data_IF_592406706894
#
_entry.id   IF_592406706894
#
_cell.length_a   1.000
_cell.length_b   1.000
_cell.length_c   1.000
_cell.angle_alpha   90.00
_cell.angle_beta   90.00
_cell.angle_gamma   90.00
#
_symmetry.space_group_name_H-M   'P 1'
#
loop_
_entity.id
_entity.type
_entity.pdbx_description
1 polymer ?
#
# COMPACT_ATOMS: atom_id res chain seq x y z
N UNK A 1 -31.31 -21.07 -13.21
CA UNK A 1 -30.09 -21.15 -12.41
C UNK A 1 -29.48 -19.52 -13.32
N UNK A 2 -29.54 -19.96 -14.44
CA UNK A 2 -28.81 -18.98 -15.88
C UNK A 2 -29.72 -18.18 -16.29
N UNK A 3 -31.05 -18.24 -15.69
CA UNK A 3 -32.27 -16.58 -16.36
C UNK A 3 -32.10 -15.94 -15.56
N UNK A 4 -31.08 -15.46 -14.34
CA UNK A 4 -31.10 -14.34 -13.73
C UNK A 4 -30.17 -13.53 -13.95
N UNK A 5 -29.08 -13.55 -14.53
CA UNK A 5 -28.42 -13.00 -15.25
C UNK A 5 -28.97 -12.42 -17.12
N UNK A 6 -29.66 -13.54 -17.45
CA UNK A 6 -29.83 -13.19 -19.13
C UNK A 6 -31.17 -12.43 -18.49
N UNK A 7 -31.58 -12.10 -17.77
CA UNK A 7 -32.88 -10.93 -17.64
C UNK A 7 -32.95 -9.70 -17.41
N UNK A 8 -31.66 -9.27 -17.96
CA UNK A 8 -31.75 -8.06 -17.23
C UNK A 8 -32.33 -7.02 -16.11
N UNK A 9 -32.77 -7.67 -15.14
CA UNK A 9 -32.84 -7.53 -13.80
C UNK A 9 -31.81 -6.80 -12.50
N UNK A 10 -30.88 -6.68 -13.26
CA UNK A 10 -30.00 -5.96 -12.32
C UNK A 10 -28.99 -4.92 -12.78
N UNK A 11 -29.20 -3.82 -12.63
CA UNK A 11 -28.77 -2.41 -12.41
C UNK A 11 -27.23 -2.42 -12.91
N UNK A 12 -26.95 -2.07 -13.88
CA UNK A 12 -25.58 -2.45 -15.13
C UNK A 12 -24.22 -2.23 -14.17
N UNK A 13 -24.30 -1.10 -12.99
CA UNK A 13 -23.00 -0.91 -12.02
C UNK A 13 -22.62 -1.63 -11.41
N UNK A 14 -24.15 -3.02 -10.94
CA UNK A 14 -23.78 -3.81 -10.06
C UNK A 14 -22.98 -5.07 -10.77
N UNK A 15 -23.66 -5.00 -12.51
CA UNK A 15 -23.02 -5.99 -13.12
C UNK A 15 -21.42 -6.47 -12.83
N UNK A 16 -20.91 -4.91 -13.32
CA UNK A 16 -19.61 -4.73 -13.22
C UNK A 16 -19.20 -4.48 -11.90
N UNK A 17 -19.62 -5.22 -10.68
CA UNK A 17 -18.67 -5.96 -9.85
C UNK A 17 -19.18 -7.25 -9.07
N UNK A 18 -19.67 -8.13 -10.13
CA UNK A 18 -19.84 -9.31 -10.03
C UNK A 18 -18.25 -10.30 -10.22
N UNK A 19 -17.80 -10.58 -9.28
CA UNK A 19 -16.51 -11.44 -9.38
C UNK A 19 -17.16 -13.08 -10.51
N UNK A 20 -17.90 -13.38 -9.34
CA UNK A 20 -18.41 -15.01 -9.88
C UNK A 20 -19.42 -15.12 -9.69
N UNK A 21 -20.35 -16.32 -10.67
CA UNK A 21 -22.07 -17.05 -10.07
C UNK A 21 -21.10 -18.52 -9.53
N UNK A 22 -21.49 -18.50 -8.72
CA UNK A 22 -20.98 -19.82 -7.86
C UNK A 22 -22.29 -20.66 -7.63
N UNK A 23 -21.82 -22.29 -8.29
CA UNK A 23 -23.43 -23.33 -7.95
C UNK A 23 -23.37 -23.61 -6.96
N UNK A 24 -24.49 -23.82 -6.16
CA UNK A 24 -24.32 -24.19 -4.88
C UNK A 24 -25.10 -25.57 -4.79
N UNK A 25 -24.73 -26.35 -3.71
CA UNK A 25 -25.04 -28.07 -3.88
C UNK A 25 -26.51 -27.57 -2.77
N UNK A 26 -26.37 -27.22 -1.79
CA UNK A 26 -27.51 -26.86 -0.64
C UNK A 26 -27.78 -25.35 -0.13
N UNK A 27 -29.34 -25.40 -0.10
CA UNK A 27 -30.26 -24.17 -0.11
C UNK A 27 -30.37 -23.86 1.75
N UNK A 28 -30.10 -22.91 2.07
CA UNK A 28 -30.28 -22.42 3.76
C UNK A 28 -28.36 -22.15 3.88
N UNK A 29 -28.34 -22.43 5.38
CA UNK A 29 -26.99 -22.26 6.32
C UNK A 29 -25.85 -22.72 5.64
N UNK A 30 -26.18 -24.07 5.43
CA UNK A 30 -25.73 -25.15 5.10
C UNK A 30 -24.89 -24.81 3.53
N UNK A 31 -25.83 -23.85 2.47
CA UNK A 31 -25.49 -23.37 1.48
C UNK A 31 -24.51 -22.10 1.58
N UNK A 32 -24.85 -21.50 2.36
CA UNK A 32 -24.39 -19.83 2.71
C UNK A 32 -22.59 -20.38 3.32
N UNK A 33 -21.94 -21.50 4.06
CA UNK A 33 -21.41 -22.14 4.52
C UNK A 33 -19.99 -22.48 2.78
N UNK A 34 -21.09 -23.44 2.31
CA UNK A 34 -20.64 -23.36 0.96
C UNK A 34 -19.99 -22.20 -0.21
N UNK A 35 -20.85 -21.52 -0.23
CA UNK A 35 -20.48 -20.21 -0.99
C UNK A 35 -19.45 -19.11 -0.32
N UNK A 36 -19.46 -19.02 0.95
CA UNK A 36 -18.00 -18.54 1.49
C UNK A 36 -16.66 -19.68 1.00
N UNK A 37 -16.78 -20.78 1.19
CA UNK A 37 -15.83 -21.59 0.38
C UNK A 37 -15.38 -21.02 -0.20
N UNK A 38 -16.20 -21.24 -1.37
CA UNK A 38 -15.94 -21.01 -2.81
C UNK A 38 -15.66 -19.52 -3.49
N UNK A 39 -16.22 -18.49 -2.48
CA UNK A 39 -16.03 -17.49 -2.54
C UNK A 39 -14.74 -17.16 -2.33
N UNK A 40 -14.00 -17.42 -1.36
CA UNK A 40 -12.42 -16.87 -0.93
C UNK A 40 -11.47 -17.44 -2.23
N UNK A 41 -11.24 -18.77 -3.01
CA UNK A 41 -10.92 -18.46 -3.55
C UNK A 41 -10.80 -17.45 -4.89
N UNK A 42 -12.07 -17.04 -5.35
CA UNK A 42 -12.39 -16.41 -5.95
C UNK A 42 -11.81 -15.27 -5.74
N UNK A 43 -11.86 -14.75 -4.29
CA UNK A 43 -11.27 -13.62 -3.76
C UNK A 43 -10.23 -13.33 -4.01
N UNK A 44 -9.16 -13.97 -3.53
CA UNK A 44 -7.91 -14.45 -3.40
C UNK A 44 -7.40 -14.53 -4.64
N UNK A 45 -8.02 -14.89 -6.21
CA UNK A 45 -7.64 -14.27 -7.60
C UNK A 45 -8.67 -13.18 -7.69
N UNK A 46 -8.84 -12.56 -7.51
CA UNK A 46 -9.56 -11.02 -8.03
C UNK A 46 -8.02 -10.06 -7.01
N UNK A 47 -7.65 -10.25 -5.59
CA UNK A 47 -6.97 -9.36 -5.37
C UNK A 47 -5.11 -9.45 -6.23
N UNK A 48 -5.38 -11.01 -6.43
CA UNK A 48 -4.14 -11.18 -7.07
C UNK A 48 -3.62 -10.18 -8.57
N UNK A 49 -5.10 -10.34 -9.49
CA UNK A 49 -5.10 -9.63 -10.45
C UNK A 49 -5.04 -8.46 -10.24
N UNK A 50 -5.94 -7.31 -9.24
CA UNK A 50 -5.49 -6.17 -8.88
C UNK A 50 -4.27 -5.75 -8.29
N UNK A 51 -3.29 -6.17 -7.43
CA UNK A 51 -2.18 -6.50 -7.24
C UNK A 51 -1.19 -6.66 -9.15
N UNK A 52 -1.24 -7.56 -9.71
CA UNK A 52 -0.93 -7.22 -11.01
C UNK A 52 -0.83 -6.27 -11.52
N UNK A 53 -2.33 -5.81 -12.07
CA UNK A 53 -2.87 -4.70 -12.62
C UNK A 53 -1.85 -3.30 -12.30
N UNK A 54 -1.75 -3.30 -11.26
CA UNK A 54 -1.01 -2.10 -10.35
C UNK A 54 0.04 -2.18 -11.12
N UNK A 55 0.80 -2.72 -10.96
CA UNK A 55 2.15 -3.00 -10.89
C UNK A 55 2.23 -2.72 -12.25
N UNK A 56 1.81 -3.22 -12.96
CA UNK A 56 1.68 -3.32 -14.65
C UNK A 56 1.65 -1.37 -14.64
N UNK A 57 0.84 -1.01 -14.49
CA UNK A 57 -0.06 0.40 -14.37
C UNK A 57 1.66 1.53 -14.43
N UNK A 58 2.52 0.98 -13.31
CA UNK A 58 3.53 1.40 -12.68
C UNK A 58 3.96 1.13 -13.81
N UNK A 59 4.84 0.04 -14.41
CA UNK A 59 6.23 -0.43 -15.24
C UNK A 59 5.57 0.47 -16.58
N UNK A 60 4.44 0.25 -17.10
CA UNK A 60 4.02 0.89 -18.52
C UNK A 60 4.29 2.31 -18.45
N UNK A 61 3.69 3.16 -17.14
CA UNK A 61 4.17 4.63 -17.51
C UNK A 61 5.25 5.16 -17.23
N UNK A 62 6.21 4.48 -16.12
CA UNK A 62 7.70 4.34 -16.27
C UNK A 62 8.52 4.43 -17.61
N UNK A 63 8.17 3.10 -18.37
CA UNK A 63 8.08 3.07 -19.85
C UNK A 63 8.00 4.56 -20.72
N UNK A 64 6.84 5.01 -20.51
CA UNK A 64 6.73 6.16 -21.31
C UNK A 64 6.60 7.27 -21.47
N UNK A 65 6.30 7.68 -19.82
CA UNK A 65 6.68 8.81 -19.13
C UNK A 65 7.51 8.56 -17.96
N UNK A 66 8.68 8.76 -17.36
CA UNK A 66 9.54 8.31 -16.43
C UNK A 66 9.52 9.27 -15.09
N UNK A 67 9.33 10.46 -15.44
CA UNK A 67 8.32 11.18 -14.61
C UNK A 67 7.71 11.56 -14.28
N UNK A 68 6.70 10.30 -14.71
CA UNK A 68 5.35 10.25 -13.61
C UNK A 68 5.44 9.28 -12.64
N UNK A 69 6.58 8.86 -12.49
CA UNK A 69 6.61 7.35 -11.77
C UNK A 69 7.72 8.11 -10.23
N UNK A 70 7.47 7.92 -9.60
CA UNK A 70 8.58 7.96 -8.38
C UNK A 70 8.28 6.58 -7.83
N UNK A 71 9.65 6.35 -7.70
CA UNK A 71 10.04 4.85 -7.02
C UNK A 71 11.35 5.25 -5.52
N UNK A 72 11.21 3.88 -4.77
CA UNK A 72 11.90 3.86 -3.94
C UNK A 72 11.05 4.75 -2.47
N UNK A 73 11.45 4.16 -1.27
CA UNK A 73 10.77 4.93 0.04
C UNK A 73 11.01 6.48 0.22
N UNK A 74 11.94 7.28 0.43
CA UNK A 74 12.13 8.49 -0.05
C UNK A 74 11.54 9.57 -1.40
N UNK A 75 11.79 9.03 -2.36
CA UNK A 75 11.22 9.71 -3.31
C UNK A 75 9.49 9.14 -3.67
N UNK A 76 8.65 8.66 -2.85
CA UNK A 76 7.35 7.71 -2.98
C UNK A 76 7.15 9.07 -1.67
N UNK A 77 7.59 8.93 -0.33
CA UNK A 77 7.36 9.72 0.73
C UNK A 77 7.28 11.10 0.31
N UNK A 78 8.22 11.73 -0.13
CA UNK A 78 8.34 13.14 -0.96
C UNK A 78 6.82 13.04 -1.42
N UNK A 79 6.84 12.25 -2.77
CA UNK A 79 5.68 12.74 -3.82
C UNK A 79 4.23 12.57 -2.33
N UNK A 80 4.17 12.03 -1.47
CA UNK A 80 2.94 11.52 -1.17
C UNK A 80 2.67 13.09 -0.18
N UNK A 81 4.11 13.75 0.51
CA UNK A 81 4.28 14.72 1.43
C UNK A 81 3.62 16.07 0.52
N UNK A 82 4.23 16.24 -0.72
CA UNK A 82 4.06 16.84 -1.61
C UNK A 82 2.64 16.71 -2.33
N UNK A 83 1.88 16.27 -2.39
CA UNK A 83 0.23 15.75 -2.63
C UNK A 83 -0.20 15.18 -4.60
N UNK A 84 1.53 15.07 -4.83
CA UNK A 84 1.67 15.20 -6.47
C UNK A 84 1.18 13.18 -6.41
N UNK A 85 1.65 12.51 -5.66
CA UNK A 85 1.04 10.67 -5.77
C UNK A 85 -0.87 10.65 -6.13
N UNK A 86 -0.80 10.13 -6.97
CA UNK A 86 -2.32 8.99 -7.20
C UNK A 86 -2.68 8.09 -6.58
N UNK A 87 -1.64 7.25 -6.63
CA UNK A 87 -1.76 5.81 -5.95
C UNK A 87 -0.49 5.04 -6.04
N UNK A 88 0.18 4.55 -4.77
CA UNK A 88 1.44 3.74 -4.34
C UNK A 88 0.65 2.94 -4.32
N UNK A 89 1.73 2.02 -4.68
CA UNK A 89 1.93 0.23 -4.74
C UNK A 89 3.15 0.13 -3.81
N UNK A 90 2.84 -0.99 -2.82
CA UNK A 90 3.82 -1.18 -1.58
C UNK A 90 4.25 -2.62 -1.63
N UNK A 91 4.71 -3.43 -0.52
CA UNK A 91 5.47 -5.10 -0.72
C UNK A 91 5.19 -4.64 0.49
N UNK A 92 4.12 -5.74 0.93
CA UNK A 92 3.92 -6.28 2.47
C UNK A 92 4.99 -6.49 3.14
N UNK A 93 5.98 -6.59 2.86
CA UNK A 93 7.47 -7.03 3.77
C UNK A 93 8.33 -5.58 3.59
N UNK A 94 8.25 -4.63 3.56
CA UNK A 94 8.68 -3.55 3.61
C UNK A 94 9.35 -2.84 4.92
N UNK A 95 10.56 -3.55 5.19
CA UNK A 95 11.04 -3.08 6.59
C UNK A 95 11.77 -1.77 6.92
N UNK A 96 11.13 -0.84 7.12
CA UNK A 96 11.51 0.10 7.28
C UNK A 96 9.99 0.90 8.33
N UNK A 97 10.88 1.45 9.30
CA UNK A 97 10.14 2.50 10.63
C UNK A 97 10.24 3.85 10.31
N UNK A 98 9.34 4.00 10.24
CA UNK A 98 8.93 5.85 10.38
C UNK A 98 9.23 5.79 12.34
N UNK A 99 10.19 7.10 12.28
CA UNK A 99 10.22 7.43 14.37
C UNK A 99 10.67 8.48 14.06
N UNK A 100 9.29 9.03 14.88
CA UNK A 100 9.41 10.11 15.19
C UNK A 100 10.12 10.62 16.74
N UNK A 101 11.04 11.61 16.82
CA UNK A 101 11.49 12.01 18.06
C UNK A 101 11.23 12.81 18.43
N UNK A 102 10.76 13.34 19.66
CA UNK A 102 10.35 14.72 20.35
C UNK A 102 11.15 14.99 21.13
N UNK A 103 11.72 15.87 21.56
CA UNK A 103 12.97 16.31 22.72
C UNK A 103 12.63 17.09 24.02
N UNK A 104 11.65 16.86 25.01
CA UNK A 104 11.12 16.84 26.32
C UNK A 104 11.69 17.93 26.88
N UNK A 105 13.00 18.10 26.72
CA UNK A 105 13.42 19.69 27.27
C UNK A 105 13.29 21.24 26.31
N UNK A 106 12.94 20.74 24.90
CA UNK A 106 12.89 22.02 24.66
C UNK A 106 12.23 21.73 23.15
N UNK A 107 11.34 20.60 23.36
CA UNK A 107 10.56 20.59 22.14
C UNK A 107 10.80 20.65 20.45
N UNK A 108 12.28 20.13 20.37
CA UNK A 108 12.64 19.72 19.14
C UNK A 108 11.94 18.30 18.74
N UNK A 109 11.39 17.96 17.38
CA UNK A 109 10.91 16.93 16.63
C UNK A 109 11.53 16.78 15.42
N UNK A 110 11.85 15.61 15.45
CA UNK A 110 13.17 15.30 14.28
C UNK A 110 12.26 13.83 13.49
N UNK A 111 12.15 13.50 12.41
CA UNK A 111 10.93 12.78 11.78
C UNK A 111 12.33 11.63 10.90
N UNK A 112 12.63 10.47 11.09
CA UNK A 112 13.32 9.05 10.46
C UNK A 112 12.84 8.10 9.93
N UNK A 113 13.48 7.78 8.69
CA UNK A 113 13.17 6.38 8.40
C UNK A 113 14.55 5.21 8.69
N UNK A 114 14.35 4.73 9.47
CA UNK A 114 15.17 3.38 9.98
C UNK A 114 14.70 1.98 9.33
N UNK A 115 15.66 1.24 8.89
CA UNK A 115 14.99 -0.09 8.61
C UNK A 115 15.25 -0.76 9.94
N UNK A 116 14.12 -1.82 10.02
CA UNK A 116 14.00 -2.25 11.62
C UNK A 116 15.37 -3.38 12.29
N UNK A 117 16.17 -3.33 11.51
CA UNK A 117 16.87 -4.09 11.84
C UNK A 117 18.23 -3.00 12.54
N UNK A 118 18.23 -1.88 12.09
CA UNK A 118 19.33 -0.71 11.65
C UNK A 118 18.65 0.20 13.81
N UNK A 119 17.31 0.11 14.20
CA UNK A 119 16.97 0.47 15.12
C UNK A 119 17.13 -0.75 16.18
N UNK A 120 17.23 -1.60 16.08
CA UNK A 120 17.61 -2.74 17.29
C UNK A 120 18.97 -2.68 17.42
N UNK A 121 20.07 -2.65 16.54
CA UNK A 121 21.71 -1.93 16.60
C UNK A 121 22.17 -0.71 17.36
N UNK A 122 21.31 0.23 16.61
CA UNK A 122 21.98 1.24 17.29
C UNK A 122 21.18 1.84 18.41
N UNK A 123 21.37 1.96 19.46
CA UNK A 123 21.25 2.75 21.07
C UNK A 123 21.03 4.22 20.22
N UNK A 124 19.75 4.42 19.94
CA UNK A 124 19.51 5.59 19.60
C UNK A 124 19.80 7.17 20.30
N UNK A 125 20.83 7.07 20.95
CA UNK A 125 21.21 7.74 22.00
C UNK A 125 22.23 9.07 21.56
N UNK A 126 21.67 9.57 19.78
CA UNK A 126 21.67 11.31 19.82
C UNK A 126 21.40 12.11 20.71
N UNK A 127 22.64 12.81 21.18
CA UNK A 127 22.08 14.41 21.51
C UNK A 127 21.08 15.51 20.84
N UNK A 128 20.17 16.15 21.26
CA UNK A 128 19.46 17.09 20.73
C UNK A 128 20.43 17.95 20.14
N UNK A 129 20.19 18.15 18.78
CA UNK A 129 21.04 19.37 18.46
C UNK A 129 20.53 20.82 18.65
N UNK A 130 19.83 21.08 19.46
CA UNK A 130 18.84 22.38 20.01
C UNK A 130 19.97 22.72 21.48
N UNK A 131 19.74 21.34 22.32
CA UNK A 131 20.33 21.70 23.35
C UNK A 131 20.63 20.89 24.23
N UNK A 132 21.23 19.99 23.49
CA UNK A 132 22.24 18.87 24.07
C UNK A 132 21.81 17.72 25.21
N UNK A 133 20.30 18.04 25.55
CA UNK A 133 19.60 16.96 26.27
C UNK A 133 19.38 15.51 25.30
N UNK A 134 19.66 14.41 25.77
CA UNK A 134 19.52 13.04 25.45
C UNK A 134 17.94 12.55 26.07
N UNK A 135 17.43 13.03 26.31
CA UNK A 135 15.89 12.93 27.20
C UNK A 135 14.87 13.08 25.49
N UNK A 136 14.54 11.90 24.73
CA UNK A 136 13.50 12.07 23.63
C UNK A 136 12.40 11.13 23.49
N UNK A 137 11.05 11.63 23.58
CA UNK A 137 9.89 10.44 23.59
C UNK A 137 9.81 10.06 21.87
N UNK A 138 9.92 8.85 21.81
CA UNK A 138 10.34 8.20 20.67
C UNK A 138 8.74 7.09 20.69
N UNK A 139 8.01 7.70 18.98
CA UNK A 139 7.16 7.21 18.28
C UNK A 139 7.21 6.40 17.55
N UNK A 140 7.01 5.18 16.78
CA UNK A 140 7.36 4.23 16.13
C UNK A 140 6.03 4.10 15.19
N UNK A 141 6.32 3.72 14.01
CA UNK A 141 5.08 3.78 13.38
C UNK A 141 5.44 2.76 12.18
N UNK A 142 4.67 1.31 11.69
CA UNK A 142 5.38 0.71 10.41
C UNK A 142 4.96 1.57 9.13
N UNK A 143 5.79 1.47 8.32
CA UNK A 143 6.55 2.32 7.10
C UNK A 143 4.83 2.15 6.47
N UNK A 144 4.37 1.15 6.05
CA UNK A 144 3.07 0.77 5.21
C UNK A 144 2.06 1.76 5.93
N UNK A 145 1.47 1.87 6.82
CA UNK A 145 0.63 2.43 7.64
C UNK A 145 0.79 3.99 7.85
N UNK A 146 2.33 4.64 8.34
CA UNK A 146 2.19 5.81 7.55
C UNK A 146 1.99 6.21 5.86
N UNK A 147 2.28 5.71 5.31
CA UNK A 147 1.90 5.28 3.52
C UNK A 147 0.57 5.57 3.97
N UNK A 148 0.30 4.77 4.28
CA UNK A 148 -1.91 5.03 4.16
C UNK A 148 -2.07 6.21 4.72
N UNK A 149 -1.68 6.62 5.60
CA UNK A 149 -2.01 7.58 7.02
C UNK A 149 -1.56 9.08 5.75
N UNK A 150 -0.86 8.85 4.95
CA UNK A 150 -0.28 9.86 3.81
C UNK A 150 -1.20 10.26 3.10
N UNK A 151 -1.45 8.92 2.19
CA UNK A 151 -2.15 8.94 1.03
C UNK A 151 -3.39 9.53 1.54
N UNK A 152 -4.46 8.92 2.74
CA UNK A 152 -5.25 9.47 3.01
C UNK A 152 -5.67 11.24 2.98
N UNK A 153 -4.88 11.32 3.20
CA UNK A 153 -4.65 13.06 3.37
C UNK A 153 -4.97 13.89 2.17
N UNK A 154 -4.31 12.74 0.75
CA UNK A 154 -4.17 13.48 -0.24
C UNK A 154 -5.43 12.68 -1.22
N UNK A 155 -5.90 11.57 -0.92
CA UNK A 155 -7.09 10.66 -1.30
C UNK A 155 -6.13 10.51 -2.50
N UNK A 156 -4.95 9.38 -2.33
CA UNK A 156 -4.36 8.64 -3.47
C UNK A 156 -5.03 7.19 -2.56
N UNK A 157 -4.71 6.31 -3.86
CA UNK A 157 -4.85 4.59 -3.56
C UNK A 157 -3.59 4.18 -3.30
N UNK A 158 -3.73 3.26 -1.99
CA UNK A 158 -3.05 2.37 -2.14
C UNK A 158 -3.04 1.16 -2.06
N UNK A 159 -2.18 0.59 -2.85
CA UNK A 159 -2.29 -1.55 -3.08
C UNK A 159 -1.06 -1.99 -2.44
N UNK A 160 -1.45 -2.50 -1.53
CA UNK A 160 -0.36 -3.75 -0.67
C UNK A 160 0.12 -4.76 -1.84
N UNK A 161 1.07 -5.21 -2.45
CA UNK A 161 1.57 -6.15 -3.33
C UNK A 161 2.12 -7.19 -1.96
N UNK A 162 1.70 -8.64 -2.62
CA UNK A 162 2.49 -9.88 -2.18
C UNK A 162 4.00 -10.05 -2.46
N UNK A 163 5.20 -10.28 -1.70
CA UNK A 163 6.14 -10.17 -2.32
C UNK A 163 6.72 -11.48 -2.65
N UNK A 164 5.92 -12.49 -2.80
CA UNK A 164 6.00 -14.16 -3.24
C UNK A 164 5.94 -13.74 -4.74
N UNK A 165 4.60 -12.96 -5.41
CA UNK A 165 4.47 -13.06 -6.21
C UNK A 165 5.68 -12.28 -7.92
N UNK A 166 5.01 -12.50 -8.93
CA UNK A 166 6.28 -11.89 -9.79
C UNK A 166 6.20 -10.86 -10.08
N UNK A 167 5.36 -10.36 -9.95
CA UNK A 167 4.83 -8.67 -10.09
C UNK A 167 5.49 -8.13 -8.67
N UNK A 168 5.26 -8.41 -7.73
CA UNK A 168 6.22 -8.07 -6.26
C UNK A 168 7.88 -8.08 -6.28
N UNK A 169 7.89 -9.05 -7.07
CA UNK A 169 9.39 -9.46 -7.43
C UNK A 169 9.99 -8.12 -8.59
N UNK A 170 9.11 -7.91 -9.75
CA UNK A 170 8.87 -6.55 -10.11
C UNK A 170 9.45 -5.37 -9.46
N UNK A 171 8.73 -5.55 -8.31
CA UNK A 171 8.61 -4.08 -7.57
C UNK A 171 9.78 -4.08 -6.77
N UNK A 172 10.38 -5.14 -6.52
CA UNK A 172 11.32 -5.45 -5.41
C UNK A 172 12.61 -4.41 -6.40
N UNK A 173 12.84 -4.56 -7.45
CA UNK A 173 13.91 -4.25 -8.44
C UNK A 173 13.68 -2.66 -8.23
N UNK A 174 12.56 -2.05 -7.86
CA UNK A 174 12.29 -0.38 -7.90
C UNK A 174 12.52 -0.51 -6.23
N UNK A 175 12.88 -1.04 -5.56
CA UNK A 175 13.22 -0.73 -4.03
C UNK A 175 12.08 -0.53 -3.04
N UNK A 176 10.82 -1.88 -3.74
CA UNK A 176 9.98 -2.24 -3.27
C UNK A 176 8.22 -1.31 -2.91
N UNK A 177 8.62 -0.24 -3.44
CA UNK A 177 7.86 0.84 -3.66
C UNK A 177 7.16 1.74 -4.65
N UNK A 178 6.53 2.01 -4.83
CA UNK A 178 6.55 2.72 -6.46
C UNK A 178 5.44 3.63 -6.02
N UNK A 179 4.84 5.09 -6.80
CA UNK A 179 3.73 5.61 -6.84
C UNK A 179 3.56 6.43 -8.22
N UNK A 180 2.43 6.59 -8.79
CA UNK A 180 2.13 7.07 -9.71
C UNK A 180 1.69 8.31 -9.54
N UNK A 181 2.41 9.17 -10.07
CA UNK A 181 1.95 11.24 -10.22
C UNK A 181 1.14 11.64 -10.77
N UNK A 182 0.05 12.29 -10.47
CA UNK A 182 -0.46 13.29 -11.30
C UNK A 182 -0.19 14.15 -11.90
N UNK A 183 1.13 14.51 -11.61
CA UNK A 183 2.09 15.60 -12.40
C UNK A 183 3.27 15.05 -12.48
N UNK A 184 4.08 15.67 -13.07
CA UNK A 184 5.57 15.39 -13.21
C UNK A 184 6.14 15.89 -11.77
N UNK A 185 7.32 15.42 -11.51
CA UNK A 185 7.85 15.59 -10.49
C UNK A 185 9.06 16.62 -10.84
N UNK A 186 9.14 17.92 -9.97
CA UNK A 186 9.75 19.47 -10.80
C UNK A 186 11.12 19.48 -10.19
#
# INVERSE_FOLDING_TARGET
RELFEQGNYLDYRLKSKILANLPLSYSGEGGLRELIEKSMDVLKGAALVEEKEAVDKIFRTLARNPNLVAYGVKDVLQSLMSGQAEMVVVLNDLDYLHVKRTCQNCGFEEEKLIKAEEFETKDNSMPCPKCGSTTFEVEKEDIIDYIVTLAEAISADVIVISSETEWGEQLKSLGGVAALLRYEAS
#
